data_IF_850701842706
#
_entry.id   IF_850701842706
#
_cell.length_a   1.000
_cell.length_b   1.000
_cell.length_c   1.000
_cell.angle_alpha   90.00
_cell.angle_beta   90.00
_cell.angle_gamma   90.00
#
_symmetry.space_group_name_H-M   'P 1'
#
loop_
_entity.id
_entity.type
_entity.pdbx_description
1 polymer ?
#
# COMPACT_ATOMS: atom_id res chain seq x y z
N UNK A 1 13.83 -2.65 -18.28
CA UNK A 1 13.01 -2.86 -17.24
C UNK A 1 14.13 -2.60 -15.79
N UNK A 2 14.03 -1.21 -15.56
CA UNK A 2 15.58 -1.11 -14.76
C UNK A 2 15.23 -1.78 -12.96
N UNK A 3 15.90 -2.43 -12.77
CA UNK A 3 16.52 -2.81 -11.44
C UNK A 3 15.93 -1.89 -10.42
N UNK A 4 14.96 -2.06 -9.67
CA UNK A 4 14.48 -1.21 -8.33
C UNK A 4 15.59 -0.90 -7.53
N UNK A 5 15.80 0.21 -6.98
CA UNK A 5 17.03 0.47 -6.15
C UNK A 5 16.35 -0.11 -4.88
N UNK A 6 17.52 -0.41 -3.80
CA UNK A 6 17.26 -0.35 -2.39
C UNK A 6 16.71 0.83 -2.01
N UNK A 7 16.75 1.81 -2.44
CA UNK A 7 15.61 3.24 -2.03
C UNK A 7 14.25 3.26 -2.29
N UNK A 8 14.33 2.82 -3.33
CA UNK A 8 12.93 2.41 -4.37
C UNK A 8 12.36 1.38 -3.45
N UNK A 9 12.84 0.22 -3.10
CA UNK A 9 12.09 -0.66 -2.54
C UNK A 9 11.50 -0.35 -0.85
N UNK A 10 12.83 0.43 -0.34
CA UNK A 10 12.22 0.99 1.20
C UNK A 10 11.17 2.36 0.78
N UNK A 11 11.19 3.12 -0.36
CA UNK A 11 10.23 3.89 -0.20
C UNK A 11 8.54 2.88 -0.73
N UNK A 12 8.70 1.65 -1.11
CA UNK A 12 7.14 0.70 -1.49
C UNK A 12 7.14 0.51 0.04
N UNK A 13 7.95 0.15 0.85
CA UNK A 13 7.76 -0.54 2.00
C UNK A 13 7.28 0.92 2.77
N UNK A 14 7.52 1.73 2.69
CA UNK A 14 7.29 2.87 3.68
C UNK A 14 5.73 3.63 3.02
N UNK A 15 5.64 3.06 1.42
CA UNK A 15 4.53 3.67 1.05
C UNK A 15 3.13 2.47 1.83
N UNK A 16 3.57 1.09 1.67
CA UNK A 16 2.27 0.44 1.78
C UNK A 16 2.23 0.62 3.35
N UNK A 17 2.92 0.91 4.27
CA UNK A 17 2.54 1.06 5.72
C UNK A 17 1.88 2.61 5.93
N UNK A 18 1.66 3.68 4.96
CA UNK A 18 1.13 4.92 4.85
C UNK A 18 -0.19 4.10 4.43
N UNK A 19 -0.32 3.60 3.73
CA UNK A 19 -1.57 3.04 3.13
C UNK A 19 -2.47 2.23 4.12
N UNK A 20 -1.75 1.22 5.06
CA UNK A 20 -2.45 0.62 6.12
C UNK A 20 -2.87 1.51 7.08
N UNK A 21 -2.35 2.44 7.32
CA UNK A 21 -2.50 3.66 8.25
C UNK A 21 -3.78 4.30 7.50
N UNK A 22 -4.03 4.80 6.44
CA UNK A 22 -4.91 5.12 6.03
C UNK A 22 -5.95 4.95 6.05
N UNK A 23 -6.30 3.42 5.49
CA UNK A 23 -6.97 2.16 6.13
C UNK A 23 -7.52 2.22 7.18
N UNK A 24 -6.84 2.24 8.43
CA UNK A 24 -7.33 2.00 9.65
C UNK A 24 -8.25 3.70 10.10
N UNK A 25 -7.66 4.62 9.55
CA UNK A 25 -8.24 5.69 9.85
C UNK A 25 -9.58 6.26 9.30
N UNK A 26 -9.34 5.74 8.06
CA UNK A 26 -10.92 5.81 7.15
C UNK A 26 -12.34 4.56 7.81
N UNK A 27 -11.42 3.43 8.48
CA UNK A 27 -12.07 2.73 8.75
C UNK A 27 -12.93 3.47 10.44
N UNK A 28 -12.18 3.90 10.85
CA UNK A 28 -12.63 4.42 12.23
C UNK A 28 -13.51 5.62 11.90
N UNK A 29 -13.19 6.18 10.76
CA UNK A 29 -13.96 7.93 10.24
C UNK A 29 -15.40 6.89 10.10
N UNK A 30 -15.26 5.77 9.14
CA UNK A 30 -16.76 5.12 8.86
C UNK A 30 -17.54 4.32 9.83
N UNK A 31 -16.94 4.10 11.25
CA UNK A 31 -17.84 3.66 12.13
C UNK A 31 -17.81 4.81 12.95
N UNK A 32 -16.96 5.44 13.09
CA UNK A 32 -17.30 6.90 14.15
C UNK A 32 -18.47 7.97 13.59
N UNK A 33 -18.42 7.79 12.27
CA UNK A 33 -19.08 9.15 11.31
C UNK A 33 -20.69 8.53 12.04
N UNK A 34 -21.42 9.66 12.34
CA UNK A 34 -22.94 9.21 12.50
C UNK A 34 -23.49 10.33 10.57
N UNK A 35 -22.39 11.16 10.37
CA UNK A 35 -22.72 11.83 9.08
C UNK A 35 -22.77 10.79 7.99
N UNK A 36 -23.82 10.87 7.32
CA UNK A 36 -24.09 9.51 5.64
C UNK A 36 -22.63 10.05 4.68
N UNK A 37 -22.61 10.98 4.26
CA UNK A 37 -21.48 11.39 3.75
C UNK A 37 -20.16 11.33 4.01
N UNK A 38 -20.14 11.48 4.92
CA UNK A 38 -18.53 11.20 5.55
C UNK A 38 -18.33 9.71 5.56
N UNK A 39 -19.50 8.70 6.02
CA UNK A 39 -19.53 7.38 5.85
C UNK A 39 -18.98 7.11 4.27
N UNK A 40 -19.78 7.22 3.49
CA UNK A 40 -19.55 6.96 2.13
C UNK A 40 -18.21 7.51 1.89
N UNK A 41 -18.04 8.84 1.34
CA UNK A 41 -16.47 8.77 1.63
C UNK A 41 -15.50 8.09 2.46
N UNK A 42 -15.24 7.70 3.29
CA UNK A 42 -14.47 6.84 3.62
C UNK A 42 -14.43 5.65 3.50
N UNK A 43 -15.87 4.99 3.17
CA UNK A 43 -16.04 3.74 2.45
C UNK A 43 -15.03 3.73 0.90
N UNK A 44 -15.40 5.16 0.21
CA UNK A 44 -14.57 5.43 -0.46
C UNK A 44 -13.29 4.86 -0.37
N UNK A 45 -12.55 5.77 0.33
CA UNK A 45 -11.11 6.11 0.42
C UNK A 45 -10.72 4.73 1.03
N UNK A 46 -11.43 3.96 1.48
CA UNK A 46 -10.99 2.08 1.86
C UNK A 46 -11.00 1.61 0.68
N UNK A 47 -11.68 1.65 0.02
CA UNK A 47 -11.47 0.77 -1.18
C UNK A 47 -10.35 1.15 -2.58
N UNK A 48 -10.01 2.35 -2.48
CA UNK A 48 -8.85 3.05 -2.88
C UNK A 48 -7.67 2.80 -2.30
N UNK A 49 -7.59 2.63 -1.10
CA UNK A 49 -6.08 2.65 -0.26
C UNK A 49 -5.54 1.12 -0.62
N UNK A 50 -7.03 0.14 -0.60
CA UNK A 50 -6.43 -1.06 -0.66
C UNK A 50 -6.10 -1.65 -2.19
N UNK A 51 -6.49 -0.76 -3.17
CA UNK A 51 -6.09 -0.99 -4.12
C UNK A 51 -4.50 -0.54 -4.58
N UNK A 52 -4.37 0.75 -3.98
CA UNK A 52 -3.20 1.09 -4.13
C UNK A 52 -2.21 0.15 -3.33
N UNK A 53 -2.39 -0.67 -2.18
CA UNK A 53 -1.55 -1.61 -1.45
C UNK A 53 -0.99 -2.71 -2.34
N UNK A 54 -2.81 -3.37 -3.16
CA UNK A 54 -2.45 -4.25 -3.96
C UNK A 54 -1.22 -3.87 -4.86
N UNK A 55 -1.43 -2.74 -5.65
CA UNK A 55 -0.33 -2.07 -6.97
C UNK A 55 1.01 -2.21 -6.12
N UNK A 56 1.17 -1.73 -5.17
CA UNK A 56 2.27 -1.13 -4.61
C UNK A 56 3.07 -2.92 -4.49
N UNK A 57 2.40 -4.03 -3.45
CA UNK A 57 2.28 -5.49 -3.35
C UNK A 57 2.72 -6.00 -4.80
N UNK A 58 1.55 -5.61 -5.82
CA UNK A 58 2.40 -6.41 -6.75
C UNK A 58 3.73 -5.50 -7.58
N UNK A 59 4.13 -4.65 -7.23
CA UNK A 59 5.17 -3.40 -8.10
C UNK A 59 6.40 -4.31 -6.91
N UNK A 60 6.20 -4.96 -5.85
CA UNK A 60 7.09 -5.69 -4.85
C UNK A 60 7.35 -6.55 -5.08
N UNK A 61 6.47 -7.67 -5.74
CA UNK A 61 6.69 -9.31 -6.19
C UNK A 61 7.33 -9.37 -7.63
N UNK A 62 7.17 -8.30 -8.64
CA UNK A 62 7.57 -8.08 -9.88
C UNK A 62 9.16 -7.91 -9.75
N UNK A 63 9.42 -7.40 -8.53
CA UNK A 63 10.61 -6.70 -8.61
C UNK A 63 11.81 -8.26 -7.27
N UNK A 64 10.85 -8.62 -6.62
CA UNK A 64 11.49 -10.23 -5.75
C UNK A 64 11.86 -11.32 -6.73
N UNK A 65 11.28 -11.40 -8.42
CA UNK A 65 11.24 -12.56 -9.15
C UNK A 65 12.25 -12.16 -10.02
N UNK A 66 13.08 -10.77 -9.59
CA UNK A 66 14.44 -10.24 -10.59
C UNK A 66 15.65 -10.22 -9.64
N UNK A 67 15.44 -9.82 -8.26
CA UNK A 67 16.34 -9.82 -7.45
C UNK A 67 17.42 -11.12 -7.64
N UNK A 68 18.67 -11.46 -7.98
CA UNK A 68 19.53 -12.37 -8.19
C UNK A 68 19.37 -13.04 -6.73
N UNK A 69 19.09 -14.37 -6.65
CA UNK A 69 18.97 -14.96 -5.60
C UNK A 69 20.70 -15.28 -5.15
N UNK A 70 21.22 -13.95 -4.12
CA UNK A 70 22.65 -14.04 -3.17
C UNK A 70 23.86 -14.53 -4.12
N UNK A 71 24.75 -13.60 -4.13
CA UNK A 71 26.42 -14.00 -3.97
C UNK A 71 26.50 -15.52 -3.65
N UNK A 72 27.14 -16.09 -4.78
CA UNK A 72 27.39 -17.06 -4.59
C UNK A 72 28.79 -17.38 -4.41
N UNK A 73 28.65 -17.07 -2.77
CA UNK A 73 30.31 -17.62 -2.07
C UNK A 73 30.43 -19.00 -2.44
#
# INVERSE_FOLDING_TARGET
MQPLTAKELEYIADSMSNEDLLLKQNAVLASASTNPGLRQTAQHFISVHQQHYQTLLQALHQHASIAPTQPQN
#
